data_IF_515600395985
#
_entry.id   IF_515600395985
#
_cell.length_a   1.000
_cell.length_b   1.000
_cell.length_c   1.000
_cell.angle_alpha   90.00
_cell.angle_beta   90.00
_cell.angle_gamma   90.00
#
_symmetry.space_group_name_H-M   'P 1'
#
loop_
_entity.id
_entity.type
_entity.pdbx_description
1 polymer ?
#
# COMPACT_ATOMS: atom_id res chain seq x y z
N UNK A 1 18.45 6.10 16.86
CA UNK A 1 18.92 5.64 15.34
C UNK A 1 17.54 5.56 14.65
N UNK A 2 16.74 5.80 15.16
CA UNK A 2 15.38 5.90 14.13
C UNK A 2 15.30 6.91 13.08
N UNK A 3 15.70 7.99 14.17
CA UNK A 3 15.50 8.81 13.20
C UNK A 3 16.19 9.50 12.02
N UNK A 4 17.32 9.22 12.04
CA UNK A 4 18.55 9.07 10.88
C UNK A 4 17.89 8.65 9.77
N UNK A 5 17.16 6.90 9.94
CA UNK A 5 16.87 6.13 9.15
C UNK A 5 16.02 6.42 8.80
N UNK A 6 14.86 7.13 9.65
CA UNK A 6 13.06 7.59 8.67
C UNK A 6 13.73 8.95 7.78
N UNK A 7 14.74 9.42 8.29
CA UNK A 7 14.81 10.58 7.29
C UNK A 7 15.60 10.36 6.00
N UNK A 8 16.38 9.32 5.78
CA UNK A 8 16.91 8.59 4.65
C UNK A 8 16.17 7.88 4.11
N UNK A 9 15.02 7.08 4.50
CA UNK A 9 14.17 6.36 4.09
C UNK A 9 13.04 7.37 3.32
N UNK A 10 12.80 8.48 3.90
CA UNK A 10 11.64 9.48 3.58
C UNK A 10 11.97 10.04 2.35
N UNK A 11 13.54 10.45 2.85
CA UNK A 11 13.65 11.40 1.04
C UNK A 11 14.30 10.19 0.08
N UNK A 12 14.84 9.69 0.17
CA UNK A 12 14.68 8.39 -0.94
C UNK A 12 13.66 7.86 -1.52
N UNK A 13 12.40 7.49 -0.40
CA UNK A 13 11.35 7.04 -1.10
C UNK A 13 10.26 8.35 -1.60
N UNK A 14 10.77 9.38 -1.20
CA UNK A 14 10.32 10.60 -1.89
C UNK A 14 11.00 11.13 -3.25
N UNK A 15 11.91 10.66 -3.34
CA UNK A 15 13.26 10.76 -4.71
C UNK A 15 12.11 9.59 -5.70
N UNK A 16 11.73 8.71 -4.89
CA UNK A 16 11.67 7.32 -5.92
C UNK A 16 10.55 7.71 -6.59
N UNK A 17 9.82 8.21 -5.86
CA UNK A 17 8.22 8.79 -6.08
C UNK A 17 8.25 9.83 -7.16
N UNK A 18 8.92 10.41 -7.35
CA UNK A 18 9.14 11.40 -8.00
C UNK A 18 9.19 11.46 -9.42
N UNK A 19 8.32 12.19 -10.64
CA UNK A 19 8.65 11.87 -12.13
C UNK A 19 10.11 11.99 -12.34
N UNK A 20 10.87 12.85 -12.00
CA UNK A 20 11.88 12.31 -12.26
C UNK A 20 12.89 12.02 -11.94
N UNK A 21 12.70 10.96 -10.58
CA UNK A 21 13.61 9.75 -10.56
C UNK A 21 13.42 8.78 -11.80
N UNK A 22 11.80 8.86 -11.69
CA UNK A 22 11.52 7.81 -13.37
C UNK A 22 12.41 8.17 -14.46
N UNK A 23 12.40 9.33 -14.94
CA UNK A 23 13.18 10.23 -16.02
C UNK A 23 15.06 9.75 -15.65
N UNK A 24 15.36 9.63 -14.29
CA UNK A 24 16.92 9.28 -14.18
C UNK A 24 16.83 7.68 -14.42
N UNK A 25 15.78 6.91 -13.79
CA UNK A 25 16.10 5.29 -14.04
C UNK A 25 16.25 5.12 -15.64
N UNK A 26 15.32 6.20 -16.36
CA UNK A 26 15.14 5.89 -17.62
C UNK A 26 16.37 6.05 -18.73
N UNK A 27 16.75 7.26 -18.26
CA UNK A 27 18.27 7.97 -18.60
C UNK A 27 19.35 6.84 -18.50
N UNK A 28 19.53 5.91 -17.02
CA UNK A 28 20.37 4.91 -16.77
C UNK A 28 20.34 4.18 -17.27
N UNK A 29 19.13 3.77 -18.18
CA UNK A 29 18.54 2.50 -18.89
C UNK A 29 19.64 2.60 -19.99
N UNK A 30 18.83 3.73 -20.49
CA UNK A 30 19.61 4.15 -21.97
C UNK A 30 21.16 4.06 -22.15
N UNK A 31 21.97 4.79 -21.55
CA UNK A 31 23.38 4.82 -21.07
C UNK A 31 24.24 3.04 -21.29
N UNK A 32 22.97 2.04 -20.26
CA UNK A 32 23.28 1.11 -20.39
C UNK A 32 23.14 0.17 -21.75
N UNK A 33 21.73 0.72 -22.40
CA UNK A 33 21.92 0.08 -23.94
C UNK A 33 23.18 0.60 -24.70
N UNK A 34 22.95 1.76 -24.69
CA UNK A 34 23.93 2.51 -25.33
C UNK A 34 25.84 1.76 -25.45
N UNK A 35 26.00 1.52 -23.92
CA UNK A 35 27.42 1.31 -23.56
C UNK A 35 27.33 -0.17 -24.09
N UNK A 36 26.33 -1.04 -24.42
CA UNK A 36 26.47 -2.70 -24.56
C UNK A 36 27.22 -2.78 -25.66
N UNK A 37 26.75 -2.24 -27.21
CA UNK A 37 28.03 -2.13 -28.21
C UNK A 37 29.11 -2.16 -27.94
N UNK A 38 29.80 -1.09 -26.73
CA UNK A 38 31.10 -0.79 -26.40
C UNK A 38 31.76 -2.06 -26.27
N UNK A 39 31.06 -2.52 -24.86
CA UNK A 39 31.46 -3.77 -24.18
C UNK A 39 31.39 -4.95 -24.60
N UNK A 40 30.56 -5.14 -25.85
CA UNK A 40 30.34 -7.03 -26.87
C UNK A 40 29.05 -7.44 -25.86
N UNK A 41 28.53 -6.39 -25.52
CA UNK A 41 27.50 -7.58 -24.30
C UNK A 41 28.08 -8.40 -23.63
N UNK A 42 29.14 -8.27 -23.17
CA UNK A 42 29.87 -8.69 -21.95
C UNK A 42 29.16 -9.43 -20.87
N UNK A 43 29.57 -11.18 -20.00
CA UNK A 43 28.33 -10.97 -18.92
C UNK A 43 28.65 -10.53 -17.86
N UNK A 44 29.77 -9.75 -17.59
CA UNK A 44 30.03 -8.97 -16.41
C UNK A 44 29.62 -7.53 -16.75
N UNK A 45 28.68 -7.01 -17.92
CA UNK A 45 28.13 -5.56 -18.19
C UNK A 45 26.73 -6.15 -18.11
N UNK A 46 26.35 -7.34 -18.49
CA UNK A 46 24.70 -7.75 -17.85
C UNK A 46 25.05 -7.72 -16.39
N UNK A 47 25.69 -8.56 -16.02
CA UNK A 47 25.79 -8.70 -14.66
C UNK A 47 25.53 -7.68 -13.59
N UNK A 48 26.53 -6.60 -13.87
CA UNK A 48 26.82 -5.35 -12.77
C UNK A 48 25.17 -5.06 -12.99
N UNK A 49 24.47 -4.42 -14.10
CA UNK A 49 23.40 -4.08 -14.73
C UNK A 49 22.20 -4.98 -13.53
N UNK A 50 21.95 -5.97 -13.68
CA UNK A 50 21.38 -7.11 -12.90
C UNK A 50 21.56 -7.54 -11.73
N UNK A 51 22.27 -7.52 -10.83
CA UNK A 51 22.95 -7.25 -10.19
C UNK A 51 22.65 -5.66 -9.64
N UNK A 52 23.09 -4.91 -9.12
CA UNK A 52 22.75 -3.80 -9.37
C UNK A 52 20.97 -3.61 -9.19
N UNK A 53 20.08 -3.82 -10.16
CA UNK A 53 18.72 -3.35 -10.21
C UNK A 53 17.86 -4.89 -8.79
N UNK A 54 19.08 -5.64 -9.09
CA UNK A 54 18.17 -6.82 -7.85
C UNK A 54 18.67 -6.06 -6.52
N UNK A 55 19.40 -5.50 -6.27
CA UNK A 55 19.49 -5.13 -4.77
C UNK A 55 18.91 -3.72 -4.33
N UNK A 56 18.81 -2.70 -5.72
CA UNK A 56 17.81 -1.73 -5.50
C UNK A 56 16.76 -2.26 -5.75
N UNK A 57 16.12 -3.15 -6.25
CA UNK A 57 14.97 -3.79 -6.13
C UNK A 57 14.14 -4.51 -4.49
N UNK A 58 15.39 -4.97 -3.71
CA UNK A 58 15.23 -5.61 -2.54
C UNK A 58 15.12 -4.27 -1.51
N UNK A 59 15.79 -3.22 -1.90
CA UNK A 59 15.66 -2.11 -1.16
C UNK A 59 14.62 -1.56 -1.38
N UNK A 60 13.89 -1.09 -2.30
CA UNK A 60 12.96 -0.73 -3.11
C UNK A 60 11.98 -1.42 -1.89
N UNK A 61 11.56 -2.70 -2.06
CA UNK A 61 10.29 -3.66 -0.88
C UNK A 61 10.17 -2.62 0.45
N UNK A 62 11.33 -2.59 0.89
CA UNK A 62 11.27 -1.98 2.29
C UNK A 62 10.97 -0.81 2.47
N UNK A 63 11.58 0.35 1.20
CA UNK A 63 11.19 1.48 1.10
C UNK A 63 9.28 1.34 0.84
N UNK A 64 8.87 0.90 0.17
CA UNK A 64 7.69 0.68 -0.58
C UNK A 64 6.55 0.01 0.96
N UNK A 65 6.94 -0.61 1.52
CA UNK A 65 6.65 -1.19 2.84
C UNK A 65 6.35 0.25 3.91
N UNK A 66 7.37 0.49 4.18
CA UNK A 66 7.96 1.83 5.18
C UNK A 66 6.91 3.07 4.68
N UNK A 67 6.61 3.21 3.37
CA UNK A 67 5.98 4.29 3.07
C UNK A 67 4.16 3.66 3.09
N UNK A 68 4.38 2.35 2.94
CA UNK A 68 2.89 1.74 2.98
C UNK A 68 2.28 1.74 4.24
N UNK A 69 3.11 1.69 5.36
CA UNK A 69 2.79 1.00 7.06
C UNK A 69 2.52 2.88 7.50
N UNK A 70 3.77 3.69 6.88
CA UNK A 70 3.17 5.09 7.39
C UNK A 70 1.67 5.44 6.76
N UNK A 71 1.57 5.59 5.58
CA UNK A 71 0.55 6.02 4.73
C UNK A 71 -0.71 4.80 5.78
N UNK A 72 -0.81 3.61 5.73
CA UNK A 72 -2.20 3.01 7.28
C UNK A 72 -2.36 3.75 7.89
N UNK A 73 -1.05 3.82 8.67
CA UNK A 73 -1.46 4.24 10.24
C UNK A 73 -2.45 5.92 10.17
N UNK A 74 -1.79 6.53 9.11
CA UNK A 74 -2.53 8.13 8.56
C UNK A 74 -4.11 7.81 8.64
N UNK A 75 -4.18 6.79 7.31
CA UNK A 75 -5.59 6.61 7.32
C UNK A 75 -6.20 6.07 8.58
N UNK A 76 -5.61 5.24 9.06
CA UNK A 76 -6.73 5.02 10.62
C UNK A 76 -6.89 5.96 11.77
N UNK A 77 -5.56 6.66 11.76
CA UNK A 77 -6.03 7.43 12.43
C UNK A 77 -6.99 8.67 12.55
N UNK A 78 -6.87 8.52 10.75
CA UNK A 78 -8.25 10.03 10.35
C UNK A 78 -9.54 8.75 10.17
N UNK A 79 -9.21 8.00 10.29
CA UNK A 79 -11.12 6.99 10.59
C UNK A 79 -11.23 6.93 11.96
N UNK A 80 -10.16 7.28 12.56
CA UNK A 80 -10.64 7.14 14.24
C UNK A 80 -11.35 8.66 14.68
N UNK A 81 -10.51 9.63 14.02
CA UNK A 81 -11.31 11.12 14.03
C UNK A 81 -12.68 11.12 13.88
N UNK A 82 -12.93 10.65 12.71
CA UNK A 82 -14.18 10.43 11.95
C UNK A 82 -15.07 9.91 13.10
N UNK A 83 -14.99 8.44 13.26
CA UNK A 83 -15.57 7.56 14.21
C UNK A 83 -16.08 8.90 15.56
N UNK A 84 -15.11 9.37 16.06
CA UNK A 84 -15.00 10.00 17.30
C UNK A 84 -15.71 10.94 16.98
N UNK A 85 -16.22 12.00 15.91
CA UNK A 85 -16.80 13.10 15.54
C UNK A 85 -17.95 12.66 15.12
N UNK A 86 -18.28 11.61 14.81
CA UNK A 86 -20.09 10.96 14.56
C UNK A 86 -20.67 10.67 15.37
N UNK A 87 -22.10 11.12 15.86
CA UNK A 87 -22.87 11.05 17.04
C UNK A 87 -23.50 9.61 17.33
N UNK A 88 -23.60 8.56 16.05
CA UNK A 88 -23.97 7.74 16.21
C UNK A 88 -22.98 6.39 16.27
N UNK A 89 -21.50 7.09 15.97
CA UNK A 89 -20.81 5.87 15.69
C UNK A 89 -20.29 5.18 16.89
N UNK A 90 -19.61 4.23 16.87
CA UNK A 90 -19.78 3.63 18.02
C UNK A 90 -18.21 3.73 18.45
N UNK A 91 -17.72 4.49 19.31
CA UNK A 91 -16.15 4.82 19.45
C UNK A 91 -15.52 3.46 20.36
N UNK A 92 -15.94 2.58 20.57
CA UNK A 92 -15.41 1.04 20.85
C UNK A 92 -14.52 0.47 19.51
N UNK A 93 -14.94 1.16 18.66
CA UNK A 93 -14.31 0.56 16.97
C UNK A 93 -13.29 1.30 16.97
N UNK A 94 -13.05 2.30 17.53
CA UNK A 94 -11.10 3.37 17.43
C UNK A 94 -10.05 1.84 17.95
N UNK A 95 -8.86 1.94 17.50
CA UNK A 95 -7.90 1.23 17.37
C UNK A 95 -8.08 -0.60 17.74
N UNK A 96 -9.16 -0.87 16.97
CA UNK A 96 -9.48 -2.62 16.76
C UNK A 96 -8.27 -2.50 15.78
N UNK A 97 -7.46 -2.30 15.54
CA UNK A 97 -6.57 -3.10 14.43
C UNK A 97 -4.74 -3.51 15.25
N UNK A 98 -5.46 -3.21 16.91
CA UNK A 98 -4.45 -3.75 17.28
C UNK A 98 -5.09 -5.02 18.40
N UNK A 99 -6.28 -5.74 17.81
CA UNK A 99 -6.10 -6.82 18.64
C UNK A 99 -6.24 -7.95 17.56
N UNK A 100 -5.69 -8.94 17.90
CA UNK A 100 -6.19 -10.12 17.09
C UNK A 100 -6.57 -10.48 15.60
N UNK A 101 -6.31 -11.07 14.66
CA UNK A 101 -7.14 -11.51 13.61
C UNK A 101 -8.61 -11.98 13.70
N UNK A 102 -8.16 -12.79 14.78
CA UNK A 102 -9.44 -13.56 15.43
C UNK A 102 -10.52 -12.72 16.05
N UNK A 103 -10.23 -11.56 16.45
CA UNK A 103 -10.89 -11.15 17.61
C UNK A 103 -11.31 -9.82 16.15
N UNK A 104 -10.70 -9.21 15.50
CA UNK A 104 -11.32 -8.04 14.25
C UNK A 104 -12.33 -9.11 13.39
N UNK A 105 -12.56 -10.42 13.15
CA UNK A 105 -12.96 -11.47 12.57
C UNK A 105 -14.39 -11.50 13.33
N UNK A 106 -14.18 -12.01 14.53
CA UNK A 106 -15.23 -12.30 15.63
C UNK A 106 -16.17 -10.69 15.55
N UNK A 107 -15.70 -9.44 15.96
CA UNK A 107 -16.48 -8.21 15.77
C UNK A 107 -17.02 -7.98 14.45
N UNK A 108 -16.45 -8.48 13.14
CA UNK A 108 -16.73 -8.27 11.88
C UNK A 108 -17.82 -9.26 11.89
N UNK A 109 -17.53 -10.32 11.99
CA UNK A 109 -19.46 -11.29 12.07
C UNK A 109 -20.53 -10.99 12.66
N UNK A 110 -20.11 -10.42 14.02
CA UNK A 110 -20.79 -10.08 14.97
C UNK A 110 -21.70 -8.26 14.24
N UNK A 111 -20.78 -7.80 13.78
CA UNK A 111 -21.39 -6.57 12.72
C UNK A 111 -22.53 -7.29 12.08
N UNK A 112 -21.84 -8.00 10.88
CA UNK A 112 -22.69 -8.41 9.95
C UNK A 112 -24.03 -9.23 10.43
N UNK A 113 -23.96 -9.86 11.24
CA UNK A 113 -25.32 -10.39 11.85
C UNK A 113 -26.19 -9.30 12.27
N UNK A 114 -25.78 -7.90 13.12
CA UNK A 114 -26.63 -7.00 13.34
C UNK A 114 -27.47 -6.49 12.35
N UNK A 115 -26.40 -6.08 11.52
CA UNK A 115 -26.84 -5.11 10.34
C UNK A 115 -28.05 -6.14 9.69
N UNK A 116 -27.97 -7.40 9.09
CA UNK A 116 -28.84 -8.36 8.84
C UNK A 116 -30.12 -8.45 9.84
N UNK A 117 -30.01 -8.39 11.37
CA UNK A 117 -31.32 -8.24 11.57
C UNK A 117 -31.79 -7.24 12.13
N UNK A 118 -31.36 -5.73 11.83
CA UNK A 118 -31.93 -4.52 12.13
C UNK A 118 -32.62 -3.95 10.36
N UNK A 119 -31.81 -4.97 9.03
CA UNK A 119 -32.64 -4.89 8.01
C UNK A 119 -33.63 -6.18 7.48
N UNK A 120 -35.04 -5.29 7.56
CA UNK A 120 -35.87 -6.24 7.21
C UNK A 120 -35.54 -6.78 5.92
N UNK A 121 -34.73 -7.81 5.55
CA UNK A 121 -35.26 -8.78 4.39
C UNK A 121 -35.15 -8.52 3.15
N UNK A 122 -35.91 -7.50 2.53
CA UNK A 122 -36.17 -7.02 1.37
C UNK A 122 -35.52 -6.15 0.59
N UNK A 123 -33.85 -5.30 0.78
CA UNK A 123 -33.70 -4.24 -0.24
C UNK A 123 -32.51 -4.58 -0.62
N UNK A 124 -31.75 -5.63 0.00
CA UNK A 124 -30.07 -6.14 -0.67
C UNK A 124 -29.98 -6.56 -1.53
N UNK A 125 -31.02 -7.80 -1.50
CA UNK A 125 -30.77 -8.88 -2.47
C UNK A 125 -31.23 -8.07 -4.20
N UNK A 126 -32.19 -7.26 -4.09
CA UNK A 126 -33.17 -6.83 -4.96
C UNK A 126 -32.72 -5.56 -5.92
N UNK A 127 -31.17 -5.24 -5.04
CA UNK A 127 -30.66 -3.78 -5.83
C UNK A 127 -29.44 -5.16 -6.70
N UNK A 128 -28.92 -5.32 -5.99
CA UNK A 128 -27.69 -6.30 -6.81
C UNK A 128 -28.54 -7.32 -7.72
N UNK A 129 -29.26 -7.95 -7.47
CA UNK A 129 -30.42 -8.67 -8.80
C UNK A 129 -30.53 -7.68 -9.89
N UNK A 130 -31.51 -6.90 -9.46
CA UNK A 130 -31.65 -6.05 -10.39
C UNK A 130 -30.55 -4.83 -11.65
N UNK A 131 -29.16 -5.13 -10.64
CA UNK A 131 -28.01 -4.58 -11.63
C UNK A 131 -27.16 -5.50 -12.56
N UNK A 132 -27.80 -6.86 -11.52
CA UNK A 132 -27.00 -8.17 -12.71
C UNK A 132 -28.13 -8.47 -13.99
N UNK A 133 -29.27 -8.06 -13.75
CA UNK A 133 -30.56 -8.30 -14.65
C UNK A 133 -30.64 -7.07 -15.32
N UNK A 134 -29.28 -5.97 -15.21
CA UNK A 134 -29.67 -4.95 -16.71
C UNK A 134 -28.56 -4.94 -17.52
N UNK A 135 -27.74 -6.06 -17.56
CA UNK A 135 -26.62 -6.47 -18.43
C UNK A 135 -27.03 -7.43 -18.99
#
# INVERSE_FOLDING_TARGET
>A
MDRWFARLASKVALIAGQPAAFALAVAVIMIWILGGPYFGWSDTWQLVVNTGTTVATFLMVFLIQNSQNRNAAAIQAKLDELIRAVHDARNEFVGIEHLTDDEIEAIRAALEQEVATQTPGRRRHETIDRMLDRQ
#
